data_IF_343474612731
#
_entry.id   IF_343474612731
#
_cell.length_a   1.000
_cell.length_b   1.000
_cell.length_c   1.000
_cell.angle_alpha   90.00
_cell.angle_beta   90.00
_cell.angle_gamma   90.00
#
_symmetry.space_group_name_H-M   'P 1'
#
loop_
_entity.id
_entity.type
_entity.pdbx_description
1 polymer ?
#
# COMPACT_ATOMS: atom_id res chain seq x y z
N UNK A 1 -10.21 -32.12 -42.64
CA UNK A 1 -9.94 -30.98 -41.63
C UNK A 1 -10.43 -30.01 -41.97
N UNK A 2 -11.31 -29.62 -40.64
CA UNK A 2 -12.95 -29.17 -40.60
C UNK A 2 -12.69 -27.56 -40.03
N UNK A 3 -12.76 -26.99 -40.91
CA UNK A 3 -12.27 -25.24 -40.77
C UNK A 3 -13.01 -24.70 -39.37
N UNK A 4 -12.41 -23.92 -38.71
CA UNK A 4 -12.68 -23.35 -37.47
C UNK A 4 -13.79 -22.32 -37.65
N UNK A 5 -15.08 -22.35 -37.08
CA UNK A 5 -16.56 -21.54 -37.10
C UNK A 5 -15.37 -20.26 -36.76
N UNK A 6 -15.82 -18.98 -38.35
CA UNK A 6 -15.41 -17.52 -38.00
C UNK A 6 -15.72 -17.10 -36.31
N UNK A 7 -16.51 -17.36 -35.54
CA UNK A 7 -16.65 -17.12 -34.46
C UNK A 7 -15.71 -17.74 -33.61
N UNK A 8 -15.22 -18.73 -33.59
CA UNK A 8 -13.94 -19.05 -33.01
C UNK A 8 -12.75 -18.35 -33.19
N UNK A 9 -12.52 -18.65 -34.76
CA UNK A 9 -11.44 -17.46 -34.59
C UNK A 9 -11.77 -16.08 -34.43
N UNK A 10 -12.10 -15.55 -34.23
CA UNK A 10 -12.63 -13.97 -33.56
C UNK A 10 -12.47 -14.51 -32.00
N UNK A 11 -13.33 -15.35 -31.68
CA UNK A 11 -12.67 -15.36 -29.75
C UNK A 11 -11.47 -15.26 -29.56
N UNK A 12 -10.67 -16.36 -30.52
CA UNK A 12 -9.05 -16.01 -30.35
C UNK A 12 -8.18 -15.17 -30.83
N UNK A 13 -8.87 -14.69 -31.94
CA UNK A 13 -7.70 -13.31 -32.38
C UNK A 13 -8.44 -12.19 -31.03
N UNK A 14 -9.81 -11.77 -30.60
CA UNK A 14 -9.71 -11.29 -29.67
C UNK A 14 -8.92 -11.29 -28.43
N UNK A 15 -8.84 -12.73 -27.92
CA UNK A 15 -8.06 -13.32 -27.09
C UNK A 15 -6.51 -12.62 -27.22
N UNK A 16 -6.11 -13.04 -28.12
CA UNK A 16 -4.46 -12.78 -28.73
C UNK A 16 -4.54 -11.16 -28.85
N UNK A 17 -5.20 -10.31 -28.96
CA UNK A 17 -4.94 -9.05 -29.29
C UNK A 17 -5.36 -8.40 -27.75
N UNK A 18 -6.24 -9.01 -27.15
CA UNK A 18 -6.32 -8.37 -25.23
C UNK A 18 -5.01 -9.25 -24.97
N UNK A 19 -4.05 -10.52 -24.61
CA UNK A 19 -2.83 -10.62 -23.90
C UNK A 19 -1.79 -10.05 -24.59
N UNK A 20 -1.82 -9.56 -26.22
CA UNK A 20 -0.41 -8.54 -26.20
C UNK A 20 -0.54 -7.53 -25.93
N UNK A 21 -1.75 -6.11 -25.78
CA UNK A 21 -2.14 -5.12 -24.98
C UNK A 21 -2.12 -5.23 -23.66
N UNK A 22 -2.06 -6.12 -22.77
CA UNK A 22 -1.61 -6.68 -21.44
C UNK A 22 -0.19 -6.77 -21.59
N UNK A 23 0.26 -7.44 -22.29
CA UNK A 23 1.89 -6.96 -21.72
C UNK A 23 2.88 -6.20 -22.31
N UNK A 24 1.95 -5.60 -23.50
CA UNK A 24 2.55 -4.39 -23.76
C UNK A 24 2.08 -3.09 -22.24
N UNK A 25 1.02 -3.34 -21.42
CA UNK A 25 0.79 -2.57 -20.50
C UNK A 25 1.57 -3.00 -19.59
N UNK A 26 1.93 -3.78 -19.22
CA UNK A 26 2.79 -4.93 -18.00
C UNK A 26 3.94 -4.67 -18.34
N UNK A 27 4.59 -4.32 -19.23
CA UNK A 27 6.22 -3.71 -20.00
C UNK A 27 6.16 -1.87 -19.69
N UNK A 28 5.10 -1.43 -20.10
CA UNK A 28 5.49 -0.15 -20.33
C UNK A 28 4.96 0.27 -18.49
N UNK A 29 4.28 -0.24 -17.80
CA UNK A 29 4.12 0.18 -16.57
C UNK A 29 5.42 -0.08 -15.79
N UNK A 30 5.84 -1.30 -16.38
CA UNK A 30 7.14 -1.09 -15.44
C UNK A 30 8.49 -1.06 -15.50
N UNK A 31 8.73 -0.20 -17.06
CA UNK A 31 9.07 0.38 -17.43
C UNK A 31 8.67 2.31 -17.07
N UNK A 32 7.54 2.61 -16.79
CA UNK A 32 7.21 4.06 -16.22
C UNK A 32 7.64 3.99 -14.84
N UNK A 33 7.20 2.87 -13.94
CA UNK A 33 7.58 2.54 -12.59
C UNK A 33 9.11 2.27 -12.53
N UNK A 34 10.09 1.63 -13.09
CA UNK A 34 11.19 1.94 -13.14
C UNK A 34 12.59 3.25 -13.55
N UNK A 35 11.72 4.03 -14.36
CA UNK A 35 11.67 5.39 -14.15
C UNK A 35 11.49 5.98 -12.99
N UNK A 36 10.41 6.03 -12.59
CA UNK A 36 10.14 6.89 -11.42
C UNK A 36 10.89 6.34 -10.11
N UNK A 37 10.93 4.89 -9.82
CA UNK A 37 11.37 4.28 -8.81
C UNK A 37 12.90 4.02 -8.62
N UNK A 38 12.96 3.98 -9.82
CA UNK A 38 14.97 3.53 -9.75
C UNK A 38 14.78 1.97 -9.90
N UNK A 39 15.94 1.10 -9.42
CA UNK A 39 16.16 -0.31 -9.44
C UNK A 39 15.83 -0.90 -8.09
N UNK A 40 15.05 0.51 -7.09
CA UNK A 40 14.73 -0.15 -6.05
C UNK A 40 12.93 -0.72 -6.17
N UNK A 41 12.77 -1.48 -5.62
CA UNK A 41 10.94 -2.44 -5.62
C UNK A 41 10.37 -1.38 -5.39
N UNK A 42 9.35 -0.93 -6.21
CA UNK A 42 8.33 0.03 -5.89
C UNK A 42 8.23 -0.08 -4.34
N UNK A 43 7.61 1.00 -3.89
CA UNK A 43 7.03 1.21 -2.59
C UNK A 43 5.53 -0.08 -2.37
N UNK A 44 5.86 -1.29 -1.50
CA UNK A 44 4.81 -1.84 -1.78
C UNK A 44 3.07 -0.93 -1.24
N UNK A 45 2.20 -0.69 -2.09
CA UNK A 45 1.24 -0.36 -1.87
C UNK A 45 0.52 -0.88 -0.11
N UNK A 46 0.88 -0.41 0.63
CA UNK A 46 0.20 -0.27 1.79
C UNK A 46 -1.35 0.28 1.90
N UNK A 47 -2.30 -0.08 2.30
CA UNK A 47 -3.60 0.42 2.46
C UNK A 47 -3.67 2.34 2.69
N UNK A 48 -2.52 2.83 3.27
CA UNK A 48 -2.28 4.09 3.36
C UNK A 48 -1.48 5.11 2.32
N UNK A 49 -2.37 4.63 0.84
CA UNK A 49 -1.44 5.37 -0.14
C UNK A 49 -1.04 7.20 0.29
N UNK A 50 -2.11 7.70 0.39
CA UNK A 50 -1.67 9.33 0.98
C UNK A 50 -1.17 9.71 2.26
N UNK A 51 -1.21 8.90 3.38
CA UNK A 51 -1.46 9.45 4.77
C UNK A 51 -0.29 8.79 5.92
N UNK A 52 0.64 9.48 5.54
CA UNK A 52 2.40 9.42 6.26
C UNK A 52 2.08 10.04 7.88
N UNK A 53 1.56 9.16 9.14
CA UNK A 53 1.25 9.30 10.32
C UNK A 53 2.48 9.47 11.04
N UNK A 54 3.87 8.70 10.29
CA UNK A 54 5.29 9.32 11.16
C UNK A 54 5.39 10.35 10.20
N UNK A 55 5.62 10.65 9.30
CA UNK A 55 5.79 11.90 8.74
C UNK A 55 5.05 13.27 9.64
N UNK A 56 4.15 12.98 10.00
CA UNK A 56 2.80 13.96 10.22
C UNK A 56 3.72 14.19 11.89
N UNK A 57 4.02 13.43 13.16
CA UNK A 57 4.75 13.33 14.02
C UNK A 57 5.84 13.97 13.66
N UNK A 58 6.88 13.56 13.03
CA UNK A 58 8.04 14.12 13.12
C UNK A 58 8.49 15.57 12.40
N UNK A 59 7.25 16.30 11.64
CA UNK A 59 7.06 17.83 11.84
C UNK A 59 7.10 18.39 12.68
N UNK A 60 6.26 17.94 13.97
CA UNK A 60 6.15 18.43 15.54
C UNK A 60 7.63 18.68 16.11
N UNK A 61 8.37 17.82 15.89
CA UNK A 61 10.18 18.26 16.12
C UNK A 61 10.03 17.90 17.31
N UNK A 62 11.00 18.20 18.35
CA UNK A 62 11.04 17.53 19.92
C UNK A 62 9.91 17.54 21.07
N UNK A 63 8.43 18.37 20.31
CA UNK A 63 7.84 18.53 21.14
C UNK A 63 6.41 17.17 21.20
N UNK A 64 6.75 16.04 19.88
CA UNK A 64 5.96 15.26 19.67
C UNK A 64 6.76 13.64 20.13
N UNK A 65 7.94 13.87 20.93
CA UNK A 65 8.83 13.27 21.51
C UNK A 65 7.87 12.01 22.60
N UNK A 66 7.22 12.62 23.34
CA UNK A 66 6.83 12.21 24.46
C UNK A 66 5.77 10.89 23.83
N UNK A 67 4.65 12.25 23.53
CA UNK A 67 3.38 11.19 22.59
C UNK A 67 3.69 10.15 21.51
N UNK A 68 4.83 10.71 20.65
CA UNK A 68 5.33 9.25 19.22
C UNK A 68 5.51 8.06 20.62
N UNK A 69 6.32 8.26 21.97
CA UNK A 69 6.88 7.19 22.30
C UNK A 69 6.18 6.28 23.20
N UNK A 70 4.95 7.16 23.65
CA UNK A 70 3.36 6.37 24.22
C UNK A 70 2.43 5.48 23.21
N UNK A 71 2.52 6.73 21.96
CA UNK A 71 1.87 5.79 21.08
C UNK A 71 2.46 4.74 20.76
N UNK A 72 3.48 4.29 20.44
CA UNK A 72 4.23 3.32 19.91
C UNK A 72 4.48 2.37 21.07
N UNK A 73 4.03 2.64 22.47
CA UNK A 73 4.43 1.40 23.32
C UNK A 73 3.03 1.19 23.58
N UNK A 74 1.91 1.77 23.00
CA UNK A 74 0.26 1.06 23.19
C UNK A 74 -0.10 0.37 21.81
N UNK A 75 0.03 1.63 20.35
CA UNK A 75 -0.80 0.95 19.57
C UNK A 75 0.56 -0.01 18.47
N UNK A 76 1.91 0.18 18.83
CA UNK A 76 2.78 -0.33 17.91
C UNK A 76 2.52 -2.33 18.26
N UNK A 77 2.46 -2.69 18.86
CA UNK A 77 1.83 -3.79 19.25
C UNK A 77 0.48 -4.13 18.17
N UNK A 78 -0.76 -3.91 18.76
CA UNK A 78 -1.37 -3.79 17.81
C UNK A 78 -1.81 -3.64 16.67
N UNK A 79 -1.02 -2.86 16.19
CA UNK A 79 -1.41 -1.95 14.34
C UNK A 79 0.07 -3.30 14.02
N UNK A 80 1.08 -3.64 14.67
CA UNK A 80 1.78 -4.81 14.12
C UNK A 80 0.89 -6.31 13.64
N UNK A 81 -0.21 -6.36 14.93
CA UNK A 81 -0.76 -7.70 14.99
C UNK A 81 -1.97 -7.59 13.89
N UNK A 82 -2.39 -6.53 13.78
CA UNK A 82 -3.75 -6.30 12.76
C UNK A 82 -2.86 -6.11 11.33
N UNK A 83 -1.95 -5.46 11.27
CA UNK A 83 -0.94 -5.15 9.65
C UNK A 83 -0.58 -7.00 9.19
N UNK A 84 -0.19 -7.92 10.54
CA UNK A 84 -0.02 -9.19 10.36
C UNK A 84 -0.90 -9.99 9.58
N UNK A 85 -2.14 -9.83 10.49
CA UNK A 85 -3.40 -10.14 10.31
C UNK A 85 -3.91 -9.98 9.03
N UNK A 86 -4.07 -8.63 8.25
CA UNK A 86 -4.58 -8.30 6.96
C UNK A 86 -3.59 -8.79 6.14
N UNK A 87 -2.30 -8.96 6.13
CA UNK A 87 -1.48 -9.37 5.25
C UNK A 87 -1.41 -10.80 5.12
N UNK A 88 -1.81 -12.02 6.03
CA UNK A 88 -2.09 -13.31 6.00
C UNK A 88 -3.47 -13.21 5.66
N UNK A 89 -4.33 -12.51 5.95
CA UNK A 89 -5.51 -12.84 5.13
C UNK A 89 -5.46 -12.73 3.44
N UNK A 90 -4.54 -11.41 2.72
CA UNK A 90 -4.57 -11.38 1.60
C UNK A 90 -3.95 -12.41 1.01
N UNK A 91 -3.17 -12.91 1.90
CA UNK A 91 -2.05 -14.48 1.53
C UNK A 91 -3.28 -15.41 0.88
N UNK A 92 -4.22 -15.40 1.91
CA UNK A 92 -5.21 -16.44 1.69
C UNK A 92 -5.96 -16.84 0.32
N UNK A 93 -6.64 -15.16 0.18
CA UNK A 93 -7.35 -14.98 -0.87
C UNK A 93 -6.50 -14.99 -2.24
N UNK A 94 -4.99 -14.67 -2.31
CA UNK A 94 -4.33 -14.86 -3.31
C UNK A 94 -3.70 -16.08 -4.04
N UNK A 95 -4.09 -16.55 -2.39
CA UNK A 95 -3.64 -18.68 -2.63
C UNK A 95 -4.92 -19.05 -3.67
N UNK A 96 -6.15 -18.86 -3.24
CA UNK A 96 -7.22 -19.43 -3.44
C UNK A 96 -6.95 -19.14 -5.25
N UNK A 97 -7.08 -17.73 -5.86
CA UNK A 97 -7.42 -17.17 -6.89
C UNK A 97 -6.01 -17.91 -8.04
N UNK A 98 -4.83 -18.21 -7.09
CA UNK A 98 -3.72 -19.40 -7.91
C UNK A 98 -4.00 -20.64 -8.23
N UNK A 99 -5.32 -21.10 -7.27
CA UNK A 99 -6.01 -22.71 -7.35
C UNK A 99 -5.77 -22.98 -9.12
N UNK A 100 -6.37 -24.25 -9.57
CA UNK A 100 -6.57 -24.38 -10.57
C UNK A 100 -7.81 -24.82 -11.05
N UNK A 101 -8.59 -24.93 -9.50
CA UNK A 101 -9.94 -24.40 -9.08
C UNK A 101 -10.85 -23.73 -8.12
N UNK A 102 -11.11 -22.95 -8.39
CA UNK A 102 -12.36 -21.80 -7.38
C UNK A 102 -13.28 -22.08 -7.01
N UNK A 103 -13.14 -23.02 -5.72
CA UNK A 103 -14.68 -23.25 -4.55
C UNK A 103 -15.02 -21.66 -4.83
N UNK A 104 -16.44 -21.32 -4.93
CA UNK A 104 -17.05 -19.62 -4.84
C UNK A 104 -17.20 -19.72 -3.35
N UNK A 105 -17.99 -20.60 -2.50
CA UNK A 105 -17.73 -20.71 -1.50
C UNK A 105 -16.63 -20.74 -0.61
N UNK A 106 -15.71 -21.15 -0.62
CA UNK A 106 -14.82 -20.94 -0.06
C UNK A 106 -13.88 -19.67 0.31
N UNK A 107 -13.54 -19.10 -1.35
CA UNK A 107 -13.62 -17.58 -1.62
C UNK A 107 -14.14 -16.56 -0.83
N UNK A 108 -15.27 -16.48 -0.72
CA UNK A 108 -16.39 -15.62 -0.29
C UNK A 108 -15.86 -15.70 1.41
N UNK A 109 -15.83 -16.89 1.83
CA UNK A 109 -15.57 -17.18 3.12
C UNK A 109 -13.76 -16.10 3.52
N UNK A 110 -13.03 -16.92 2.92
CA UNK A 110 -11.66 -15.72 2.24
C UNK A 110 -11.42 -14.24 2.19
N UNK A 111 -12.65 -13.73 1.30
CA UNK A 111 -13.40 -12.17 1.66
C UNK A 111 -13.36 -11.82 2.24
N UNK A 112 -14.91 -12.58 3.18
CA UNK A 112 -15.05 -11.94 4.28
C UNK A 112 -13.94 -11.72 5.41
N UNK A 113 -12.94 -13.19 5.91
CA UNK A 113 -12.00 -12.61 6.60
C UNK A 113 -11.23 -11.29 6.63
N UNK A 114 -10.91 -11.30 4.71
CA UNK A 114 -10.09 -9.87 4.49
C UNK A 114 -10.37 -9.12 4.87
N UNK A 115 -12.49 -8.89 4.62
CA UNK A 115 -13.22 -7.13 5.11
C UNK A 115 -12.39 -6.62 6.79
N UNK A 116 -12.81 -8.43 7.09
CA UNK A 116 -12.78 -8.01 8.48
C UNK A 116 -11.88 -7.95 9.38
N UNK A 117 -10.29 -8.55 8.82
CA UNK A 117 -9.15 -7.86 8.97
C UNK A 117 -8.86 -6.66 8.89
N UNK A 118 -8.92 -6.26 7.77
CA UNK A 118 -9.09 -4.60 7.34
C UNK A 118 -9.59 -3.84 7.60
N UNK A 119 -11.13 -4.01 8.39
CA UNK A 119 -11.61 -3.13 8.72
C UNK A 119 -11.21 -3.18 10.53
N UNK A 120 -10.84 -4.05 11.25
CA UNK A 120 -10.00 -4.18 12.39
C UNK A 120 -8.57 -3.33 12.55
N UNK A 121 -7.94 -3.40 10.84
CA UNK A 121 -6.72 -2.98 10.99
C UNK A 121 -6.83 -0.66 11.06
N UNK A 122 -7.86 -0.42 10.08
CA UNK A 122 -8.25 0.79 10.00
C UNK A 122 -9.08 0.61 11.60
N UNK A 123 -9.53 0.16 12.30
CA UNK A 123 -10.36 0.78 13.42
C UNK A 123 -9.11 1.15 14.45
N UNK A 124 -7.95 0.77 14.32
CA UNK A 124 -6.75 0.75 15.62
C UNK A 124 -5.98 1.95 14.42
N UNK A 125 -6.08 2.14 13.39
CA UNK A 125 -5.43 3.15 12.85
C UNK A 125 -5.90 4.48 13.52
N UNK A 126 -7.42 4.49 13.39
CA UNK A 126 -8.35 5.74 13.81
C UNK A 126 -8.24 5.87 15.05
N UNK A 127 -8.92 5.01 15.93
CA UNK A 127 -8.11 4.94 17.49
C UNK A 127 -6.65 6.18 17.40
N UNK A 128 -5.92 5.42 17.19
CA UNK A 128 -4.69 6.12 17.31
C UNK A 128 -4.68 7.67 16.62
N UNK A 129 -4.90 8.13 15.52
CA UNK A 129 -5.44 9.22 14.45
C UNK A 129 -6.41 10.08 16.00
N UNK A 130 -7.20 9.43 16.28
CA UNK A 130 -8.27 10.50 17.30
C UNK A 130 -7.18 10.70 18.74
N UNK A 131 -6.52 9.74 18.95
CA UNK A 131 -5.81 9.77 20.42
C UNK A 131 -4.86 10.89 20.28
N UNK A 132 -3.77 10.93 18.72
CA UNK A 132 -2.82 11.83 18.67
C UNK A 132 -3.28 13.17 18.63
N UNK A 133 -4.43 13.42 17.86
CA UNK A 133 -5.15 14.49 17.34
C UNK A 133 -5.80 15.09 19.05
N UNK A 134 -6.16 14.81 19.34
CA UNK A 134 -7.01 15.34 20.72
C UNK A 134 -5.26 15.71 21.62
N UNK A 135 -4.35 15.33 21.71
CA UNK A 135 -3.57 16.10 22.65
C UNK A 135 -2.82 16.95 22.04
N UNK A 136 -2.87 17.22 20.50
CA UNK A 136 -2.32 18.39 20.22
C UNK A 136 -3.16 19.56 19.80
N UNK A 137 -2.28 20.67 20.44
CA UNK A 137 -2.71 21.99 20.06
C UNK A 137 -3.43 22.51 18.45
N UNK A 138 -4.47 23.35 18.07
CA UNK A 138 -4.91 23.72 16.99
C UNK A 138 -3.54 23.82 15.64
N UNK A 139 -2.50 24.42 16.37
CA UNK A 139 -1.31 24.51 15.59
C UNK A 139 -0.57 23.31 15.11
N UNK A 140 -0.38 22.85 16.12
CA UNK A 140 0.24 21.35 15.76
C UNK A 140 -0.56 20.74 15.31
N UNK A 141 -2.02 20.28 14.74
CA UNK A 141 -2.62 19.61 14.14
C UNK A 141 -2.74 20.40 12.62
N UNK A 142 -2.84 21.41 12.28
CA UNK A 142 -2.74 22.03 11.45
C UNK A 142 -0.87 21.75 10.24
N UNK A 143 0.10 21.33 11.56
CA UNK A 143 1.43 21.27 11.08
C UNK A 143 1.39 20.01 10.58
N UNK A 144 0.77 18.95 11.30
CA UNK A 144 0.63 17.53 11.27
C UNK A 144 0.10 17.34 9.94
N UNK A 145 -1.17 17.51 10.14
CA UNK A 145 -1.67 17.14 8.85
C UNK A 145 -1.42 17.85 7.49
N UNK A 146 -0.97 18.56 7.61
CA UNK A 146 -0.19 19.24 6.90
C UNK A 146 1.34 18.56 5.89
N UNK A 147 1.58 18.28 7.09
CA UNK A 147 3.60 17.26 6.59
C UNK A 147 2.57 16.19 6.85
N UNK A 148 1.49 15.18 6.94
CA UNK A 148 0.73 13.98 7.10
C UNK A 148 0.19 13.98 5.46
N UNK A 149 -0.12 14.36 4.81
CA UNK A 149 -0.78 14.80 3.47
C UNK A 149 0.04 15.01 2.48
N UNK A 150 1.66 15.99 2.85
CA UNK A 150 2.30 16.56 1.85
C UNK A 150 3.59 15.24 1.48
N UNK A 151 3.06 14.03 2.19
CA UNK A 151 3.40 12.85 1.57
C UNK A 151 2.68 11.89 0.70
N UNK A 152 2.31 12.29 -0.08
CA UNK A 152 1.79 12.31 -1.92
C UNK A 152 2.96 11.59 -2.01
N UNK A 153 2.98 10.82 -3.34
CA UNK A 153 4.14 9.93 -3.39
C UNK A 153 5.52 10.73 -4.25
N UNK A 154 6.05 10.39 -2.98
CA UNK A 154 7.73 10.83 -2.22
C UNK A 154 7.93 12.64 -1.88
N UNK A 155 8.60 12.24 -0.64
CA UNK A 155 9.44 13.68 -0.06
C UNK A 155 10.60 13.38 0.18
N UNK A 156 11.59 13.22 -0.36
CA UNK A 156 13.19 13.74 0.10
C UNK A 156 14.16 12.37 0.37
N UNK A 157 14.52 11.62 -0.33
CA UNK A 157 16.14 10.91 -0.37
C UNK A 157 16.34 11.65 0.33
N UNK A 158 16.92 11.25 1.86
CA UNK A 158 17.97 11.70 2.30
C UNK A 158 19.40 11.23 1.57
N UNK A 159 20.13 12.17 1.33
CA UNK A 159 21.45 11.15 0.51
C UNK A 159 21.89 10.62 1.24
N UNK A 160 22.86 8.74 0.81
CA UNK A 160 22.80 8.17 1.54
C UNK A 160 24.45 8.72 2.30
N UNK A 161 24.69 8.43 3.27
CA UNK A 161 26.14 8.87 4.00
C UNK A 161 27.21 8.44 3.44
N UNK A 162 28.09 9.16 2.51
CA UNK A 162 29.07 9.17 1.92
C UNK A 162 28.99 9.33 0.48
N UNK A 163 28.19 9.94 -0.10
CA UNK A 163 27.93 10.42 -1.69
C UNK A 163 29.26 11.87 -1.71
N UNK A 164 29.71 11.67 -2.49
CA UNK A 164 31.26 12.74 -2.78
C UNK A 164 30.52 14.01 -2.74
N UNK A 165 31.10 15.10 -2.16
CA UNK A 165 30.59 16.65 -2.47
C UNK A 165 30.45 17.06 -3.68
N UNK A 166 29.32 17.54 -4.23
CA UNK A 166 29.16 18.35 -5.18
C UNK A 166 30.26 19.61 -5.47
N UNK A 167 31.05 18.91 -7.02
CA UNK A 167 31.76 19.92 -7.36
C UNK A 167 30.92 21.22 -7.95
N UNK A 168 31.70 22.50 -7.85
CA UNK A 168 31.07 23.77 -7.99
C UNK A 168 31.71 24.20 -9.44
#
# INVERSE_FOLDING_TARGET
MTMPSTRKLAIVLSISIGFNLFLCGAIASAWLVKRQYGDGPPPRAGMAGDFDFRGGLAALGGEARPLAREVRREYGPRLREAGKAMHDARREVGGMLRADEIDPAELDKALAKLRKRSDEAQAVMHELLTEAVTELTPDQRRKFLKAAMERGPRGGRRPPPGGPPPEN
#
